data_IF_812696645254
#
_entry.id   IF_812696645254
#
_cell.length_a   1.000
_cell.length_b   1.000
_cell.length_c   1.000
_cell.angle_alpha   90.00
_cell.angle_beta   90.00
_cell.angle_gamma   90.00
#
_symmetry.space_group_name_H-M   'P 1'
#
loop_
_entity.id
_entity.type
_entity.pdbx_description
1 polymer ?
#
# COMPACT_ATOMS: atom_id res chain seq x y z
N UNK A 1 10.22 -22.65 -33.67
CA UNK A 1 10.16 -23.17 -32.70
C UNK A 1 10.70 -24.63 -32.48
N UNK A 2 11.12 -25.11 -31.00
CA UNK A 2 11.74 -26.09 -30.77
C UNK A 2 10.56 -26.64 -30.47
N UNK A 3 10.24 -28.38 -30.88
CA UNK A 3 8.75 -29.00 -30.10
C UNK A 3 10.08 -30.09 -29.26
N UNK A 4 10.05 -30.13 -27.57
CA UNK A 4 11.02 -31.24 -27.09
C UNK A 4 9.46 -32.22 -26.74
N UNK A 5 9.87 -33.73 -27.08
CA UNK A 5 9.36 -34.89 -26.70
C UNK A 5 10.06 -35.12 -25.25
N UNK A 6 8.78 -34.88 -24.33
CA UNK A 6 9.40 -35.17 -22.73
C UNK A 6 9.43 -36.61 -22.49
N UNK A 7 9.10 -37.17 -23.17
CA UNK A 7 8.99 -39.00 -22.92
C UNK A 7 10.52 -39.52 -23.37
N UNK A 8 11.21 -38.38 -23.74
CA UNK A 8 13.09 -38.47 -24.52
C UNK A 8 13.72 -38.20 -23.54
N UNK A 9 13.24 -36.82 -22.71
CA UNK A 9 14.23 -36.12 -22.02
C UNK A 9 15.11 -37.06 -20.72
N UNK A 10 15.04 -37.67 -20.78
CA UNK A 10 16.29 -38.90 -19.63
C UNK A 10 17.17 -39.73 -20.76
N UNK A 11 16.87 -39.56 -22.12
CA UNK A 11 17.27 -40.55 -22.85
C UNK A 11 18.51 -39.44 -23.26
N UNK A 12 19.90 -40.50 -23.16
CA UNK A 12 21.20 -39.85 -24.16
C UNK A 12 21.14 -38.90 -25.31
N UNK A 13 19.73 -39.63 -26.31
CA UNK A 13 19.93 -38.15 -27.39
C UNK A 13 17.78 -37.98 -26.76
N UNK A 14 17.63 -36.99 -26.21
CA UNK A 14 16.35 -36.30 -26.14
C UNK A 14 15.94 -36.24 -27.56
N UNK A 15 14.68 -36.33 -27.93
CA UNK A 15 13.94 -36.32 -29.25
C UNK A 15 13.38 -34.68 -29.34
N UNK A 16 13.83 -34.00 -30.20
CA UNK A 16 13.06 -32.69 -30.63
C UNK A 16 12.31 -32.69 -31.73
N UNK A 17 11.56 -32.25 -32.07
CA UNK A 17 11.54 -31.54 -33.66
C UNK A 17 11.27 -29.82 -33.69
N UNK A 18 11.36 -29.36 -34.83
CA UNK A 18 11.72 -28.17 -35.21
C UNK A 18 10.19 -27.49 -36.09
N UNK A 19 9.28 -27.17 -35.15
CA UNK A 19 8.58 -26.32 -36.30
C UNK A 19 8.86 -25.17 -36.98
N UNK A 20 8.95 -25.19 -38.19
CA UNK A 20 9.34 -23.42 -39.14
C UNK A 20 8.03 -23.67 -39.68
N UNK A 21 6.71 -22.85 -38.74
CA UNK A 21 6.19 -22.44 -39.55
C UNK A 21 6.16 -21.84 -41.42
N UNK A 22 5.24 -21.99 -42.24
CA UNK A 22 5.56 -21.68 -43.32
C UNK A 22 4.21 -21.66 -43.89
N UNK A 23 3.09 -20.32 -44.18
CA UNK A 23 2.15 -20.31 -44.21
C UNK A 23 1.61 -18.81 -45.19
N UNK A 24 1.01 -18.96 -46.14
CA UNK A 24 1.06 -17.78 -46.97
C UNK A 24 -0.31 -16.68 -46.44
N UNK A 25 -1.14 -17.29 -45.61
CA UNK A 25 -1.75 -16.37 -44.38
C UNK A 25 -1.10 -15.43 -43.59
N UNK A 26 -0.07 -15.83 -43.10
CA UNK A 26 0.46 -14.48 -42.54
C UNK A 26 0.81 -13.24 -42.86
N UNK A 27 0.75 -12.46 -42.06
CA UNK A 27 0.80 -11.20 -42.42
C UNK A 27 2.30 -10.89 -42.98
N UNK A 28 2.61 -10.33 -44.11
CA UNK A 28 3.63 -9.91 -44.64
C UNK A 28 4.69 -10.74 -44.96
N UNK A 29 4.80 -11.35 -44.43
CA UNK A 29 5.77 -12.89 -45.10
C UNK A 29 5.58 -14.17 -44.32
N UNK A 30 5.49 -15.35 -45.82
CA UNK A 30 4.88 -16.51 -45.32
C UNK A 30 5.63 -17.18 -44.39
N UNK A 31 7.08 -16.77 -43.71
CA UNK A 31 8.14 -17.92 -43.29
C UNK A 31 8.38 -17.00 -41.94
N UNK A 32 7.95 -18.23 -40.73
CA UNK A 32 8.40 -17.39 -39.81
C UNK A 32 9.72 -17.29 -39.23
N UNK A 33 10.27 -16.61 -39.38
CA UNK A 33 12.00 -17.10 -38.88
C UNK A 33 12.17 -16.82 -37.21
N UNK A 34 12.08 -15.68 -36.59
CA UNK A 34 12.16 -15.39 -34.97
C UNK A 34 11.15 -14.85 -33.95
N UNK A 35 10.97 -15.28 -33.24
CA UNK A 35 10.28 -14.59 -31.91
C UNK A 35 10.85 -14.11 -30.81
N UNK A 36 10.32 -13.62 -30.27
CA UNK A 36 11.20 -13.20 -28.67
C UNK A 36 10.51 -13.98 -27.54
N UNK A 37 9.29 -14.59 -27.72
CA UNK A 37 8.26 -15.35 -26.32
C UNK A 37 7.92 -15.94 -26.83
N UNK A 38 7.06 -17.13 -26.48
CA UNK A 38 6.54 -17.64 -26.32
C UNK A 38 5.11 -17.40 -25.28
N UNK A 39 3.81 -17.94 -24.79
CA UNK A 39 3.32 -18.27 -23.73
C UNK A 39 2.11 -19.67 -24.90
N UNK A 40 1.26 -19.91 -23.95
CA UNK A 40 0.42 -21.43 -24.02
C UNK A 40 -0.79 -21.03 -22.90
N UNK A 41 -2.14 -20.74 -23.53
CA UNK A 41 -3.29 -20.84 -23.19
C UNK A 41 -3.50 -22.19 -22.29
N UNK A 42 -4.32 -21.80 -21.30
CA UNK A 42 -5.33 -22.80 -20.82
C UNK A 42 -6.03 -23.66 -22.17
N UNK A 43 -6.61 -22.78 -23.32
CA UNK A 43 -7.63 -23.28 -24.35
C UNK A 43 -6.22 -24.24 -24.92
N UNK A 44 -5.10 -24.23 -25.15
CA UNK A 44 -3.85 -25.13 -26.38
C UNK A 44 -3.77 -24.11 -27.94
N UNK A 45 -4.31 -22.76 -26.53
CA UNK A 45 -3.67 -22.05 -28.20
C UNK A 45 -2.33 -21.47 -27.82
N UNK A 46 -1.25 -21.60 -28.75
CA UNK A 46 0.29 -20.92 -28.98
C UNK A 46 0.16 -19.83 -29.37
N UNK A 47 0.80 -18.42 -28.55
CA UNK A 47 0.83 -17.12 -28.73
C UNK A 47 2.61 -16.84 -29.43
N UNK A 48 2.92 -16.09 -30.09
CA UNK A 48 4.50 -16.27 -30.42
C UNK A 48 4.26 -14.74 -30.71
N UNK A 49 5.17 -14.33 -29.68
CA UNK A 49 5.37 -12.81 -29.83
C UNK A 49 6.49 -12.47 -30.19
N UNK A 50 6.42 -10.80 -31.01
CA UNK A 50 7.68 -10.63 -31.43
C UNK A 50 8.36 -11.11 -32.72
N UNK A 51 7.55 -11.40 -33.34
CA UNK A 51 7.95 -12.24 -34.59
C UNK A 51 8.30 -10.78 -35.75
N UNK A 52 9.67 -10.49 -35.35
CA UNK A 52 10.09 -8.94 -36.00
C UNK A 52 9.96 -9.03 -37.34
N UNK A 53 9.94 -10.00 -37.97
CA UNK A 53 9.90 -10.64 -39.52
C UNK A 53 8.63 -11.02 -40.19
N UNK A 54 7.29 -10.76 -39.65
CA UNK A 54 5.69 -11.36 -40.01
C UNK A 54 5.17 -9.67 -39.00
N UNK A 55 4.09 -9.30 -40.13
CA UNK A 55 3.92 -8.00 -39.93
C UNK A 55 4.45 -7.27 -38.49
N UNK A 56 4.05 -6.51 -38.12
CA UNK A 56 4.58 -5.72 -37.13
C UNK A 56 5.00 -5.96 -35.79
N UNK A 57 5.18 -7.70 -36.00
CA UNK A 57 5.72 -8.67 -34.70
C UNK A 57 4.66 -8.28 -33.43
N UNK A 58 3.72 -8.57 -33.59
CA UNK A 58 2.41 -8.76 -32.50
C UNK A 58 2.67 -10.01 -31.85
N UNK A 59 1.10 -11.00 -31.73
CA UNK A 59 1.09 -12.00 -31.57
C UNK A 59 0.72 -13.18 -32.34
N UNK A 60 1.09 -13.54 -33.11
CA UNK A 60 0.63 -15.21 -33.72
C UNK A 60 0.10 -16.07 -32.89
N UNK A 61 -1.47 -16.29 -33.38
CA UNK A 61 -1.90 -17.57 -32.62
C UNK A 61 -1.99 -19.03 -33.32
N UNK A 62 -1.76 -19.84 -33.00
CA UNK A 62 -2.05 -21.01 -33.39
C UNK A 62 -2.39 -22.15 -32.28
N UNK A 63 -3.49 -22.81 -33.06
CA UNK A 63 -4.33 -24.34 -32.04
C UNK A 63 -3.14 -25.19 -32.38
N UNK A 64 -2.85 -25.56 -31.06
CA UNK A 64 -2.15 -27.13 -30.80
C UNK A 64 -2.97 -28.33 -30.55
N UNK A 65 -4.04 -28.18 -30.15
CA UNK A 65 -5.15 -29.03 -30.01
C UNK A 65 -5.16 -30.20 -31.00
N UNK A 66 -5.12 -29.91 -32.67
CA UNK A 66 -5.55 -30.91 -33.57
C UNK A 66 -4.38 -31.74 -33.76
N UNK A 67 -3.06 -31.29 -33.40
CA UNK A 67 -1.74 -31.47 -33.43
C UNK A 67 -0.34 -30.73 -33.40
N UNK A 68 -0.35 -30.79 -32.47
CA UNK A 68 1.12 -29.96 -31.70
C UNK A 68 2.07 -29.98 -32.09
N UNK A 69 2.79 -30.78 -33.12
CA UNK A 69 3.93 -31.17 -34.03
C UNK A 69 4.00 -30.43 -35.60
N UNK A 70 2.67 -29.72 -35.74
CA UNK A 70 1.89 -29.20 -36.86
C UNK A 70 1.16 -28.03 -36.49
N UNK A 71 1.20 -26.98 -35.46
CA UNK A 71 0.27 -26.22 -35.40
C UNK A 71 -0.28 -25.58 -36.25
N UNK A 72 -1.71 -25.41 -36.45
CA UNK A 72 -2.75 -24.93 -37.32
C UNK A 72 -2.60 -23.24 -37.06
N UNK A 73 -2.30 -22.18 -37.55
CA UNK A 73 -2.01 -20.77 -37.97
C UNK A 73 -3.84 -20.55 -37.90
N UNK A 74 -4.39 -19.21 -36.77
CA UNK A 74 -6.04 -19.08 -36.37
C UNK A 74 -5.99 -17.81 -36.15
N UNK A 75 -4.68 -16.70 -36.45
CA UNK A 75 -4.95 -15.30 -36.51
C UNK A 75 -3.53 -14.53 -36.02
N UNK A 76 -3.69 -13.35 -35.68
CA UNK A 76 -2.71 -12.50 -35.17
C UNK A 76 -3.20 -11.78 -34.44
N UNK A 77 -2.67 -10.84 -33.49
CA UNK A 77 -2.35 -9.48 -33.07
C UNK A 77 -1.31 -8.61 -33.38
N UNK A 78 -1.61 -7.79 -34.57
CA UNK A 78 -0.86 -6.70 -35.16
C UNK A 78 -0.71 -5.51 -35.30
N UNK A 79 -1.28 -5.27 -34.39
CA UNK A 79 -1.45 -3.52 -34.67
C UNK A 79 -0.05 -2.88 -33.38
N UNK A 80 0.41 -3.38 -32.56
CA UNK A 80 1.58 -3.22 -31.93
C UNK A 80 2.64 -4.18 -32.01
N UNK A 81 4.07 -3.76 -32.21
CA UNK A 81 5.20 -4.89 -31.23
C UNK A 81 4.82 -5.99 -30.30
N UNK A 82 4.53 -6.91 -29.59
CA UNK A 82 4.41 -7.32 -28.47
C UNK A 82 5.58 -7.70 -28.58
N UNK A 83 6.26 -7.48 -27.11
CA UNK A 83 7.46 -8.26 -26.79
C UNK A 83 7.49 -9.16 -26.08
N UNK A 84 6.57 -9.53 -24.74
CA UNK A 84 6.07 -10.14 -23.96
C UNK A 84 4.62 -10.17 -24.05
N UNK A 85 3.94 -11.26 -23.09
CA UNK A 85 2.61 -11.02 -22.51
C UNK A 85 2.23 -12.40 -21.96
N UNK A 86 0.82 -11.94 -21.41
CA UNK A 86 0.68 -13.66 -21.12
C UNK A 86 -1.61 -14.01 -21.72
N UNK A 87 -2.13 -14.67 -21.98
CA UNK A 87 -3.56 -14.91 -22.05
C UNK A 87 -4.03 -15.81 -21.21
N UNK A 88 -5.32 -15.48 -20.85
CA UNK A 88 -6.22 -16.26 -19.89
C UNK A 88 -7.53 -15.97 -20.13
N UNK A 89 -8.05 -17.15 -20.80
CA UNK A 89 -9.46 -17.42 -21.63
C UNK A 89 -9.22 -15.95 -22.98
N UNK A 90 -9.59 -15.30 -23.26
CA UNK A 90 -10.53 -14.52 -24.20
C UNK A 90 -9.23 -13.27 -24.05
N UNK A 91 -8.78 -12.75 -23.05
CA UNK A 91 -8.01 -11.95 -22.82
C UNK A 91 -6.42 -12.26 -22.81
N UNK A 92 -5.67 -11.16 -23.77
CA UNK A 92 -4.42 -11.31 -23.49
C UNK A 92 -3.85 -9.71 -22.75
N UNK A 93 -2.75 -9.70 -22.34
CA UNK A 93 -1.85 -9.08 -21.79
C UNK A 93 -0.56 -8.82 -22.50
N UNK A 94 -0.54 -7.62 -23.28
CA UNK A 94 0.83 -7.52 -23.72
C UNK A 94 1.39 -6.43 -23.28
N UNK A 95 3.09 -6.82 -23.32
CA UNK A 95 3.91 -5.81 -23.30
C UNK A 95 4.21 -4.71 -24.60
N UNK A 96 4.14 -3.68 -25.08
CA UNK A 96 3.98 -3.03 -26.38
C UNK A 96 5.27 -2.33 -26.29
N UNK A 97 6.67 -2.80 -26.11
CA UNK A 97 7.93 -1.93 -25.51
C UNK A 97 8.38 -0.98 -26.50
N UNK A 98 8.07 -1.10 -27.43
CA UNK A 98 8.14 0.51 -28.60
C UNK A 98 7.10 0.87 -28.63
N UNK A 99 6.08 1.09 -27.67
CA UNK A 99 4.85 1.96 -28.09
C UNK A 99 4.87 2.42 -26.35
N UNK A 100 5.53 1.98 -25.52
CA UNK A 100 5.45 2.10 -24.21
C UNK A 100 4.27 2.02 -22.91
N UNK A 101 3.86 0.72 -23.40
CA UNK A 101 2.47 0.40 -23.30
C UNK A 101 2.30 -1.05 -22.77
N UNK A 102 1.40 -1.26 -21.48
CA UNK A 102 0.87 -1.98 -21.51
C UNK A 102 -0.57 -2.40 -22.31
N UNK A 103 -1.02 -3.50 -22.31
CA UNK A 103 -2.24 -3.17 -23.69
C UNK A 103 -3.06 -4.71 -23.69
N UNK A 104 -4.09 -4.35 -23.56
CA UNK A 104 -5.21 -5.30 -23.53
C UNK A 104 -5.81 -5.43 -24.76
N UNK A 105 -6.18 -6.99 -24.96
CA UNK A 105 -6.62 -7.39 -26.24
C UNK A 105 -8.28 -8.20 -26.33
N UNK A 106 -9.17 -8.24 -26.46
CA UNK A 106 -9.71 -9.29 -26.82
C UNK A 106 -9.10 -10.07 -27.58
N UNK A 107 -9.05 -11.44 -28.03
CA UNK A 107 -8.62 -12.09 -28.56
C UNK A 107 -10.07 -13.36 -28.46
N UNK A 108 -10.98 -13.45 -28.34
CA UNK A 108 -12.43 -14.05 -28.06
C UNK A 108 -11.88 -14.45 -30.01
N UNK A 109 -12.29 -13.83 -30.65
CA UNK A 109 -12.22 -13.71 -32.25
C UNK A 109 -10.42 -13.79 -32.36
N UNK A 110 -9.84 -15.10 -32.75
CA UNK A 110 -8.29 -14.85 -33.08
C UNK A 110 -8.06 -13.82 -34.38
N UNK A 111 -9.02 -14.49 -35.48
CA UNK A 111 -9.12 -13.63 -36.83
C UNK A 111 -9.11 -12.09 -36.82
N UNK A 112 -9.47 -11.39 -35.91
CA UNK A 112 -9.72 -10.09 -35.95
C UNK A 112 -10.09 -9.55 -33.98
N UNK A 113 -8.74 -9.36 -33.44
CA UNK A 113 -8.85 -9.34 -32.06
C UNK A 113 -8.81 -7.70 -32.05
N UNK A 114 -9.47 -7.20 -30.58
CA UNK A 114 -10.02 -5.94 -30.63
C UNK A 114 -8.98 -5.07 -29.43
N UNK A 115 -8.46 -4.08 -29.28
CA UNK A 115 -7.44 -3.41 -28.15
C UNK A 115 -9.50 -2.96 -27.56
N UNK A 116 -8.91 -3.45 -26.01
CA UNK A 116 -9.65 -2.84 -24.93
C UNK A 116 -9.65 -1.71 -24.33
N UNK A 117 -8.46 -1.64 -23.97
CA UNK A 117 -6.94 -0.66 -23.22
C UNK A 117 -6.32 -0.71 -23.58
N UNK A 118 -5.41 0.54 -23.07
CA UNK A 118 -3.96 0.36 -22.89
C UNK A 118 -4.14 1.85 -22.01
N UNK A 119 -2.70 1.68 -21.48
CA UNK A 119 -1.82 2.64 -20.31
C UNK A 119 -0.57 2.59 -20.85
N UNK A 120 -0.03 3.61 -20.44
CA UNK A 120 2.02 3.90 -20.54
C UNK A 120 2.45 3.76 -19.21
N UNK A 121 2.98 2.95 -18.93
CA UNK A 121 4.42 2.25 -17.70
C UNK A 121 4.71 3.53 -17.29
N UNK A 122 5.60 3.44 -15.94
CA UNK A 122 6.29 4.42 -14.96
C UNK A 122 7.74 4.94 -15.77
N UNK A 123 8.13 3.92 -16.13
CA UNK A 123 9.51 4.24 -17.13
C UNK A 123 9.57 4.19 -18.74
N UNK A 124 8.63 3.83 -19.12
CA UNK A 124 8.25 3.65 -20.89
C UNK A 124 9.07 2.48 -21.61
N UNK A 125 9.10 1.54 -20.87
CA UNK A 125 9.83 0.51 -22.05
C UNK A 125 9.17 -0.67 -21.35
N UNK A 126 7.55 -0.93 -21.30
CA UNK A 126 6.95 -2.34 -21.10
C UNK A 126 7.28 -3.76 -21.81
N UNK A 127 8.05 -4.08 -20.99
CA UNK A 127 8.79 -5.21 -21.22
C UNK A 127 7.66 -6.65 -21.13
N UNK A 128 7.45 -7.02 -19.63
CA UNK A 128 6.26 -7.98 -19.26
C UNK A 128 5.34 -7.80 -18.84
N UNK A 129 3.94 -8.52 -19.00
CA UNK A 129 2.35 -8.76 -18.20
C UNK A 129 1.70 -9.84 -17.59
N UNK A 130 1.82 -9.61 -16.31
CA UNK A 130 1.34 -11.05 -15.81
C UNK A 130 -0.19 -10.86 -14.93
N UNK A 131 -1.16 -11.29 -15.68
CA UNK A 131 -2.54 -11.05 -14.56
C UNK A 131 -3.02 -11.99 -13.27
N UNK A 132 -3.32 -10.53 -12.06
CA UNK A 132 -3.45 -11.44 -10.83
C UNK A 132 -4.84 -12.84 -11.08
N UNK A 133 -4.60 -14.23 -10.08
CA UNK A 133 -5.51 -14.73 -10.28
C UNK A 133 -7.16 -14.48 -10.35
N UNK A 134 -7.64 -13.37 -9.93
CA UNK A 134 -8.72 -13.02 -9.62
C UNK A 134 -9.78 -12.27 -11.62
N UNK A 135 -8.11 -11.58 -12.15
CA UNK A 135 -7.99 -10.60 -13.50
C UNK A 135 -8.75 -9.32 -13.34
N UNK A 136 -8.19 -8.88 -12.08
CA UNK A 136 -8.59 -7.53 -11.69
C UNK A 136 -7.13 -6.64 -11.48
N UNK A 137 -6.07 -7.20 -11.82
CA UNK A 137 -4.74 -6.36 -11.42
C UNK A 137 -3.52 -6.85 -12.31
N UNK A 138 -2.98 -6.42 -13.17
CA UNK A 138 -1.72 -6.37 -14.37
C UNK A 138 -0.50 -5.98 -13.79
N UNK A 139 0.23 -7.13 -13.34
CA UNK A 139 1.51 -6.43 -12.70
C UNK A 139 2.66 -6.54 -13.74
N UNK A 140 3.40 -5.28 -13.70
CA UNK A 140 4.33 -5.22 -15.23
C UNK A 140 5.77 -5.15 -15.00
N UNK A 141 6.55 -5.12 -15.73
CA UNK A 141 8.19 -4.71 -15.67
C UNK A 141 8.38 -3.44 -16.40
N UNK A 142 9.33 -2.78 -16.45
CA UNK A 142 9.58 -2.08 -17.72
C UNK A 142 11.20 -2.43 -17.89
N UNK A 143 11.85 -3.01 -18.48
CA UNK A 143 13.18 -3.28 -18.58
C UNK A 143 14.11 -2.28 -19.18
N UNK A 144 14.50 -1.72 -18.36
CA UNK A 144 15.16 -0.54 -18.10
C UNK A 144 15.47 -0.15 -16.88
N UNK A 145 17.03 0.68 -16.73
CA UNK A 145 17.78 0.60 -15.78
C UNK A 145 16.96 1.21 -14.24
N UNK A 146 16.45 1.31 -13.55
CA UNK A 146 15.81 1.57 -12.47
C UNK A 146 14.73 1.67 -12.66
N UNK A 147 14.06 0.94 -13.37
CA UNK A 147 12.51 0.68 -13.88
C UNK A 147 11.97 -0.13 -12.52
N UNK A 148 10.45 -0.04 -12.46
CA UNK A 148 9.40 -0.58 -11.52
C UNK A 148 9.26 -1.65 -11.69
N UNK A 149 8.84 -2.62 -10.91
CA UNK A 149 7.41 -3.25 -10.74
C UNK A 149 5.77 -2.77 -10.74
N UNK A 150 5.12 -2.55 -11.37
CA UNK A 150 3.97 -2.05 -11.45
C UNK A 150 2.87 -2.33 -11.29
N UNK A 151 2.22 -2.41 -10.58
CA UNK A 151 0.70 -2.91 -10.41
C UNK A 151 -0.45 -2.26 -11.23
N UNK A 152 -1.05 -2.37 -11.87
CA UNK A 152 -2.73 -1.91 -12.29
C UNK A 152 -4.10 -2.80 -12.20
N UNK A 153 -4.73 -1.68 -11.79
CA UNK A 153 -6.38 -2.31 -12.47
C UNK A 153 -6.91 -2.24 -13.50
N UNK A 154 -6.95 -3.20 -13.61
CA UNK A 154 -8.02 -3.87 -15.29
C UNK A 154 -9.24 -4.16 -14.88
N UNK A 155 -10.21 -3.95 -13.46
CA UNK A 155 -11.40 -4.22 -13.67
C UNK A 155 -12.31 -3.82 -14.55
N UNK A 156 -11.61 -2.77 -15.00
CA UNK A 156 -12.36 -1.91 -16.33
C UNK A 156 -11.58 -1.47 -17.26
N UNK A 157 -11.30 -2.60 -18.45
CA UNK A 157 -9.62 -2.54 -19.59
C UNK A 157 -10.11 -0.84 -19.89
N UNK A 158 -10.88 -0.47 -20.21
CA UNK A 158 -10.92 0.93 -20.55
C UNK A 158 -10.91 1.80 -19.89
N UNK A 159 -10.53 2.01 -18.67
CA UNK A 159 -9.96 2.88 -17.30
C UNK A 159 -9.15 2.30 -16.55
N UNK A 160 -7.68 1.95 -17.06
CA UNK A 160 -6.90 1.00 -16.41
C UNK A 160 -6.21 1.78 -15.31
N UNK A 161 -5.71 1.97 -14.45
CA UNK A 161 -4.95 3.08 -13.43
C UNK A 161 -4.08 2.00 -12.78
N UNK A 162 -2.82 2.77 -12.20
CA UNK A 162 -1.79 2.34 -12.00
C UNK A 162 -2.41 2.17 -10.12
N UNK A 163 -2.27 1.44 -9.36
CA UNK A 163 -2.33 0.96 -7.91
C UNK A 163 -0.99 1.33 -7.18
N UNK A 164 -0.22 0.74 -6.98
CA UNK A 164 1.33 1.02 -6.65
C UNK A 164 2.97 0.42 -7.48
N UNK A 165 3.39 0.65 -7.05
CA UNK A 165 5.07 0.22 -8.05
C UNK A 165 6.25 0.00 -7.04
N UNK A 166 6.97 -0.65 -7.31
CA UNK A 166 7.59 -0.32 -6.48
C UNK A 166 9.24 -1.61 -7.15
N UNK A 167 10.11 -0.87 -6.46
CA UNK A 167 12.10 -1.13 -6.58
C UNK A 167 12.37 -1.72 -5.36
N UNK A 168 12.85 -2.80 -6.07
CA UNK A 168 13.45 -3.77 -4.88
C UNK A 168 14.68 -2.76 -4.29
N UNK A 169 15.14 -3.78 -2.54
CA UNK A 169 16.34 -3.27 -2.28
C UNK A 169 17.28 -3.40 -2.67
N UNK A 170 17.75 -4.94 -2.92
CA UNK A 170 19.05 -5.48 -3.37
C UNK A 170 19.48 -4.80 -4.50
N UNK A 171 20.84 -5.06 -5.15
CA UNK A 171 21.63 -4.37 -5.90
C UNK A 171 21.69 -3.62 -6.30
N UNK A 172 21.13 -2.86 -5.90
CA UNK A 172 20.81 -1.36 -6.54
C UNK A 172 20.19 -0.58 -6.72
N UNK A 173 20.04 0.90 -7.43
CA UNK A 173 18.71 2.04 -7.69
C UNK A 173 18.58 1.70 -8.83
N UNK A 174 19.55 0.91 -9.74
CA UNK A 174 19.88 1.22 -11.32
C UNK A 174 19.59 -0.57 -11.74
N UNK A 175 19.24 -1.15 -11.01
CA UNK A 175 18.86 -2.64 -11.45
C UNK A 175 17.39 -2.57 -12.89
N UNK A 176 17.62 -3.48 -13.64
CA UNK A 176 16.45 -4.19 -14.39
C UNK A 176 15.77 -5.03 -13.74
N UNK A 177 14.38 -4.80 -14.19
CA UNK A 177 13.59 -6.05 -13.59
C UNK A 177 13.27 -6.48 -15.07
N UNK A 178 13.15 -7.67 -15.02
CA UNK A 178 13.12 -9.00 -16.75
C UNK A 178 11.51 -9.49 -16.97
N UNK A 179 11.57 -10.69 -16.21
CA UNK A 179 9.90 -11.05 -15.68
C UNK A 179 9.17 -10.88 -14.62
N UNK A 180 8.04 -10.47 -14.36
CA UNK A 180 7.31 -10.65 -13.69
C UNK A 180 6.37 -12.09 -13.55
N UNK A 181 6.19 -12.93 -12.79
CA UNK A 181 5.03 -13.98 -12.61
C UNK A 181 4.29 -13.87 -11.42
N UNK A 182 2.96 -13.77 -11.60
CA UNK A 182 2.12 -14.20 -10.23
C UNK A 182 1.73 -15.90 -10.01
N UNK A 183 2.72 -15.79 -8.93
CA UNK A 183 1.91 -17.44 -8.19
C UNK A 183 0.95 -17.01 -7.26
N UNK A 184 0.01 -17.15 -6.80
CA UNK A 184 -1.16 -16.51 -6.15
C UNK A 184 -1.10 -15.13 -5.64
N UNK A 185 -0.89 -14.74 -4.44
CA UNK A 185 -0.68 -13.65 -3.77
C UNK A 185 1.03 -12.83 -4.10
N UNK A 186 1.78 -13.59 -4.98
CA UNK A 186 3.25 -13.19 -4.83
C UNK A 186 3.60 -12.65 -6.37
N UNK A 187 4.40 -12.03 -6.73
CA UNK A 187 5.20 -11.60 -7.92
C UNK A 187 6.38 -12.21 -7.19
N UNK A 188 7.04 -13.46 -8.68
CA UNK A 188 8.45 -13.93 -8.32
C UNK A 188 8.85 -13.49 -9.81
N UNK A 189 9.77 -12.16 -9.58
CA UNK A 189 10.13 -11.36 -11.11
C UNK A 189 11.96 -11.92 -11.41
N UNK A 190 12.07 -12.01 -11.83
CA UNK A 190 13.83 -12.16 -12.57
C UNK A 190 14.46 -10.87 -12.69
N UNK A 191 15.35 -10.37 -12.05
CA UNK A 191 16.03 -9.44 -11.90
C UNK A 191 17.46 -8.56 -12.32
N UNK A 192 18.16 -9.58 -13.43
CA UNK A 192 19.31 -9.28 -14.15
C UNK A 192 20.71 -9.91 -13.20
N UNK A 193 20.99 -8.28 -13.00
CA UNK A 193 22.06 -8.39 -12.30
C UNK A 193 21.45 -8.52 -10.35
N UNK A 194 20.92 -8.72 -10.02
CA UNK A 194 19.48 -8.58 -8.93
C UNK A 194 19.68 -10.11 -8.40
N UNK A 195 19.85 -11.34 -9.45
CA UNK A 195 18.97 -12.19 -9.11
C UNK A 195 17.48 -12.69 -9.21
N UNK A 196 16.38 -13.09 -8.05
CA UNK A 196 15.01 -13.31 -8.26
C UNK A 196 14.50 -12.82 -7.01
N UNK A 197 13.64 -12.02 -6.99
CA UNK A 197 12.98 -11.21 -6.15
C UNK A 197 11.48 -11.78 -6.20
N UNK A 198 10.85 -11.85 -4.80
CA UNK A 198 9.64 -12.31 -4.78
C UNK A 198 8.63 -11.00 -3.08
N UNK A 199 7.71 -10.30 -4.20
CA UNK A 199 7.19 -9.53 -4.03
C UNK A 199 5.66 -9.72 -3.54
N UNK A 200 5.69 -9.63 -2.16
CA UNK A 200 3.86 -9.73 -1.53
C UNK A 200 2.58 -9.00 -2.08
N UNK A 201 2.23 -9.41 -2.84
CA UNK A 201 0.80 -8.63 -3.72
C UNK A 201 0.09 -8.58 -2.80
N UNK A 202 -0.34 -9.47 -1.96
CA UNK A 202 -1.72 -9.47 -1.53
C UNK A 202 -2.43 -8.52 -1.16
N UNK A 203 -2.27 -7.36 -1.39
CA UNK A 203 -2.55 -6.12 -1.57
C UNK A 203 -2.49 -5.10 -2.69
N UNK A 204 -2.65 -5.44 -3.92
CA UNK A 204 -1.85 -4.46 -4.86
C UNK A 204 -1.61 -3.25 -5.14
N UNK A 205 -2.70 -2.29 -4.11
CA UNK A 205 -2.10 -0.95 -3.61
C UNK A 205 -0.77 -0.80 -2.27
N UNK A 206 -0.21 -2.10 -2.11
CA UNK A 206 1.17 -2.15 -1.20
C UNK A 206 1.85 -3.07 -1.51
N UNK A 207 2.46 -2.93 -2.85
CA UNK A 207 3.94 -4.43 -2.65
C UNK A 207 4.68 -3.90 -1.63
N UNK A 208 5.06 -5.30 -1.36
CA UNK A 208 6.06 -5.43 -0.39
C UNK A 208 7.26 -6.64 -0.82
N UNK A 209 8.34 -6.02 -0.92
CA UNK A 209 9.29 -7.22 -1.11
C UNK A 209 9.57 -7.62 0.13
N UNK A 210 9.22 -8.93 -0.34
CA UNK A 210 9.31 -9.92 1.49
C UNK A 210 10.89 -11.07 1.49
N UNK A 211 11.30 -11.43 0.31
CA UNK A 211 12.50 -12.32 -0.13
C UNK A 211 13.28 -11.92 -1.30
N UNK A 212 14.56 -12.36 -1.34
CA UNK A 212 14.97 -12.23 -2.61
C UNK A 212 16.28 -13.04 -2.69
N UNK A 213 16.94 -13.60 -3.66
CA UNK A 213 18.02 -14.50 -3.67
C UNK A 213 19.08 -14.24 -5.16
N UNK A 214 20.07 -13.22 -4.97
CA UNK A 214 21.41 -13.15 -5.50
C UNK A 214 21.88 -14.15 -6.77
N UNK A 215 21.19 -14.30 -8.11
CA UNK A 215 22.16 -15.27 -8.31
C UNK A 215 23.79 -14.81 -9.70
N UNK A 216 23.62 -13.36 -9.73
CA UNK A 216 24.65 -12.89 -10.05
C UNK A 216 26.27 -12.31 -9.48
N UNK A 217 27.19 -12.67 -9.69
CA UNK A 217 27.74 -11.90 -9.36
C UNK A 217 28.55 -10.68 -9.81
N UNK A 218 27.76 -9.96 -10.47
CA UNK A 218 28.00 -8.77 -11.23
C UNK A 218 26.27 -7.82 -10.46
N UNK A 219 26.68 -6.26 -10.34
CA UNK A 219 25.88 -5.61 -9.56
C UNK A 219 25.79 -4.11 -10.36
N UNK A 220 24.64 -3.47 -9.98
CA UNK A 220 23.92 -2.65 -10.60
C UNK A 220 23.43 -2.70 -12.19
N UNK A 221 23.65 -1.91 -12.66
CA UNK A 221 22.88 -1.71 -14.22
C UNK A 221 23.58 -3.29 -15.19
N UNK A 222 22.42 -3.58 -15.82
CA UNK A 222 23.05 -4.21 -16.97
C UNK A 222 21.99 -5.97 -16.98
N UNK A 223 22.53 -6.08 -18.49
CA UNK A 223 21.49 -7.09 -19.05
C UNK A 223 22.04 -8.87 -18.97
N UNK A 224 22.77 -8.69 -17.49
CA UNK A 224 23.49 -10.14 -17.12
C UNK A 224 23.12 -10.66 -15.65
N UNK A 225 22.85 -11.69 -15.99
CA UNK A 225 22.39 -12.12 -14.33
C UNK A 225 21.44 -13.33 -14.82
N UNK A 226 19.71 -13.15 -13.56
CA UNK A 226 18.76 -13.84 -13.72
C UNK A 226 17.93 -13.38 -14.76
N UNK A 227 17.92 -14.09 -15.91
CA UNK A 227 16.54 -13.37 -17.40
C UNK A 227 15.51 -14.26 -16.96
N UNK A 228 15.92 -15.45 -16.57
CA UNK A 228 14.06 -16.36 -16.44
C UNK A 228 14.34 -16.85 -14.94
N UNK A 229 12.78 -16.82 -14.14
CA UNK A 229 12.37 -17.16 -12.87
C UNK A 229 11.19 -17.84 -13.35
N UNK A 230 10.98 -18.94 -13.33
CA UNK A 230 9.92 -19.76 -13.41
C UNK A 230 9.27 -20.71 -12.36
N UNK A 231 8.25 -20.14 -11.14
CA UNK A 231 7.69 -20.65 -10.11
C UNK A 231 6.51 -21.86 -10.10
N UNK A 232 6.41 -21.88 -11.46
CA UNK A 232 5.47 -23.15 -11.46
C UNK A 232 5.16 -24.65 -10.85
N UNK A 233 6.26 -24.96 -10.67
CA UNK A 233 6.60 -26.48 -10.70
C UNK A 233 5.86 -26.88 -9.72
N UNK A 234 5.44 -28.40 -9.95
CA UNK A 234 4.55 -29.05 -8.49
C UNK A 234 5.49 -28.95 -7.69
N UNK A 235 6.58 -29.01 -7.45
CA UNK A 235 7.51 -29.11 -5.89
C UNK A 235 7.32 -27.91 -5.00
N UNK A 236 6.95 -26.66 -5.53
CA UNK A 236 7.03 -25.26 -5.42
C UNK A 236 8.41 -24.43 -5.61
N UNK A 237 9.94 -25.29 -5.81
CA UNK A 237 10.49 -24.53 -6.56
C UNK A 237 10.58 -24.06 -7.17
N UNK A 238 11.37 -22.97 -7.50
CA UNK A 238 11.40 -21.85 -8.10
C UNK A 238 12.73 -22.31 -9.61
N UNK A 239 12.59 -22.40 -11.15
CA UNK A 239 13.88 -22.22 -11.85
C UNK A 239 14.47 -20.52 -11.74
N UNK A 240 15.25 -20.51 -11.80
CA UNK A 240 16.08 -19.64 -11.84
C UNK A 240 17.38 -19.95 -13.25
N UNK A 241 17.14 -18.91 -14.10
CA UNK A 241 17.94 -19.10 -15.37
C UNK A 241 18.83 -17.91 -15.59
N UNK A 242 20.21 -17.91 -15.26
CA UNK A 242 21.19 -16.80 -15.04
C UNK A 242 21.85 -16.57 -16.47
N UNK A 243 21.99 -15.74 -17.18
CA UNK A 243 23.15 -15.86 -18.31
C UNK A 243 24.40 -16.73 -17.62
N UNK A 244 25.02 -16.02 -16.65
CA UNK A 244 26.38 -16.31 -16.64
C UNK A 244 26.56 -17.69 -15.84
N UNK A 245 25.67 -17.90 -14.91
CA UNK A 245 26.01 -19.11 -13.90
C UNK A 245 24.95 -20.08 -14.06
N UNK A 246 24.19 -19.82 -14.71
CA UNK A 246 23.30 -21.63 -15.41
C UNK A 246 22.12 -21.49 -15.02
N UNK A 247 21.68 -22.46 -14.20
CA UNK A 247 20.32 -23.24 -13.85
C UNK A 247 20.51 -22.84 -12.32
N UNK A 248 20.05 -22.55 -11.16
CA UNK A 248 19.92 -22.35 -10.10
C UNK A 248 18.03 -22.97 -9.58
N UNK A 249 18.29 -23.97 -8.83
CA UNK A 249 16.69 -24.33 -8.25
C UNK A 249 16.93 -23.99 -6.74
N UNK A 250 15.80 -23.29 -6.41
CA UNK A 250 15.73 -22.85 -5.46
C UNK A 250 14.26 -22.64 -4.30
N UNK A 251 14.10 -22.93 -3.62
CA UNK A 251 12.62 -22.92 -2.71
C UNK A 251 12.80 -21.81 -1.86
N UNK A 252 11.56 -21.20 -1.66
CA UNK A 252 10.88 -20.22 -1.02
C UNK A 252 9.65 -20.61 0.01
N UNK A 253 9.59 -19.93 0.98
CA UNK A 253 8.04 -19.80 1.68
C UNK A 253 7.54 -18.63 1.69
N UNK A 254 7.45 -18.01 1.06
CA UNK A 254 6.87 -16.97 0.50
C UNK A 254 6.23 -15.93 1.58
N UNK A 255 7.44 -15.71 2.23
CA UNK A 255 6.77 -14.39 3.30
C UNK A 255 5.77 -13.68 2.75
N UNK A 256 4.59 -13.20 4.02
CA UNK A 256 3.74 -12.45 3.87
C UNK A 256 4.64 -11.15 4.12
N UNK A 257 4.02 -9.95 3.86
CA UNK A 257 4.48 -8.72 4.00
C UNK A 257 3.28 -8.07 5.57
N UNK A 258 3.77 -7.41 6.64
CA UNK A 258 2.41 -6.65 7.28
C UNK A 258 2.05 -5.31 6.37
N UNK A 259 0.39 -4.81 6.55
CA UNK A 259 0.14 -4.28 6.09
C UNK A 259 -0.52 -2.82 6.92
N UNK A 260 -0.25 -1.83 6.82
CA UNK A 260 -0.57 -0.94 7.42
C UNK A 260 -1.30 0.45 6.62
N UNK A 261 -2.62 0.38 6.97
CA UNK A 261 -3.41 1.27 6.61
C UNK A 261 -4.29 1.94 7.43
N UNK A 262 -4.85 3.53 7.19
CA UNK A 262 -5.62 4.08 8.47
C UNK A 262 -6.03 5.38 7.86
N UNK A 263 -6.80 6.19 8.56
CA UNK A 263 -7.40 7.12 8.50
C UNK A 263 -6.79 8.10 10.09
N UNK A 264 -6.20 9.64 9.45
CA UNK A 264 -6.18 10.56 10.28
C UNK A 264 -6.83 11.66 10.15
N UNK A 265 -7.84 11.69 11.43
CA UNK A 265 -8.62 12.27 11.25
C UNK A 265 -8.86 14.03 12.63
N UNK A 266 -9.48 14.59 12.77
CA UNK A 266 -9.65 15.50 14.03
C UNK A 266 -10.99 15.05 15.34
N UNK A 267 -10.19 15.34 16.48
CA UNK A 267 -10.59 14.31 17.47
C UNK A 267 -11.92 15.19 17.53
N UNK A 268 -12.63 16.90 17.44
CA UNK A 268 -13.94 16.97 17.69
C UNK A 268 -14.60 16.87 16.79
N UNK A 269 -14.34 17.28 15.67
CA UNK A 269 -15.36 17.47 14.55
C UNK A 269 -15.57 16.33 13.42
N UNK A 270 -14.09 14.88 13.78
CA UNK A 270 -14.60 13.68 12.98
C UNK A 270 -14.25 14.10 11.28
N UNK A 271 -13.75 15.01 11.02
CA UNK A 271 -13.54 15.01 9.67
C UNK A 271 -11.91 14.62 9.15
N UNK A 272 -12.08 13.93 8.18
CA UNK A 272 -10.49 13.97 7.38
C UNK A 272 -9.31 14.97 7.81
N UNK A 273 -7.99 14.90 8.16
CA UNK A 273 -7.05 15.61 8.14
C UNK A 273 -6.35 15.50 7.03
N UNK A 274 -5.73 16.36 6.16
CA UNK A 274 -5.31 15.80 4.73
C UNK A 274 -4.28 16.28 5.12
N UNK A 275 -3.26 15.61 4.18
CA UNK A 275 -1.49 15.50 4.53
C UNK A 275 -0.66 15.40 6.00
N UNK A 276 -1.49 15.03 6.79
CA UNK A 276 -0.74 15.06 8.04
C UNK A 276 0.29 13.90 7.57
N UNK A 277 1.71 13.86 8.50
CA UNK A 277 2.85 13.39 8.56
C UNK A 277 3.03 12.28 9.41
N UNK A 278 3.19 11.11 8.50
CA UNK A 278 3.67 9.68 9.65
C UNK A 278 4.72 9.48 9.79
N UNK A 279 5.28 8.98 11.01
CA UNK A 279 6.96 8.78 11.07
C UNK A 279 6.84 7.38 12.04
N UNK A 280 7.32 6.12 11.13
CA UNK A 280 7.21 4.90 12.32
C UNK A 280 8.58 4.53 12.97
N UNK A 281 8.84 4.98 13.95
CA UNK A 281 9.93 5.25 14.70
C UNK A 281 10.78 3.85 14.92
N UNK A 282 10.48 3.14 14.75
CA UNK A 282 11.27 1.81 14.95
C UNK A 282 11.94 1.47 13.50
N UNK A 283 11.51 1.57 12.27
CA UNK A 283 12.27 1.88 11.06
C UNK A 283 12.64 3.42 10.26
N UNK A 284 12.27 4.14 10.78
CA UNK A 284 12.62 5.51 10.46
C UNK A 284 11.53 5.93 8.89
N UNK A 285 10.64 4.95 9.01
CA UNK A 285 9.73 5.36 7.72
C UNK A 285 8.87 6.55 8.06
N UNK A 286 8.83 7.11 6.85
CA UNK A 286 8.25 8.33 6.82
C UNK A 286 7.07 8.63 5.63
N UNK A 287 5.99 8.28 6.14
CA UNK A 287 4.32 8.72 5.21
C UNK A 287 3.69 9.98 5.31
N UNK A 288 2.96 10.01 3.79
CA UNK A 288 2.03 11.21 4.26
C UNK A 288 0.67 10.80 3.68
N UNK A 289 -0.41 11.11 4.93
CA UNK A 289 -1.57 11.21 4.22
C UNK A 289 -2.17 12.09 3.21
N UNK A 290 -3.00 11.74 2.43
CA UNK A 290 -3.42 11.72 0.92
C UNK A 290 -4.61 12.89 1.25
N UNK A 291 -5.09 13.63 0.54
CA UNK A 291 -6.06 14.64 0.48
C UNK A 291 -7.64 14.42 1.28
N UNK A 292 -8.07 12.84 1.66
CA UNK A 292 -8.58 12.38 2.33
C UNK A 292 -8.38 12.05 3.70
N UNK A 293 -7.16 12.21 3.77
CA UNK A 293 -6.42 11.46 5.16
C UNK A 293 -6.26 10.30 5.63
N UNK A 294 -6.41 9.42 4.47
CA UNK A 294 -6.00 8.25 4.68
C UNK A 294 -4.33 8.25 4.16
N UNK A 295 -4.04 6.66 4.67
CA UNK A 295 -2.48 6.12 4.46
C UNK A 295 -2.75 5.11 4.05
N UNK A 296 -1.53 4.31 3.60
CA UNK A 296 -1.28 3.40 3.34
C UNK A 296 0.16 2.86 2.87
N UNK A 297 0.49 2.20 4.00
CA UNK A 297 2.15 1.55 3.56
C UNK A 297 2.61 0.02 3.92
N UNK A 298 3.37 -0.84 3.88
CA UNK A 298 3.95 -1.79 4.76
C UNK A 298 4.93 -1.93 4.89
N UNK A 299 5.31 -3.56 5.51
CA UNK A 299 7.27 -3.49 6.63
C UNK A 299 7.08 -5.05 6.41
N UNK A 300 7.85 -5.49 6.06
CA UNK A 300 8.34 -7.47 6.18
C UNK A 300 8.36 -7.89 7.80
N UNK A 301 8.44 -6.86 8.46
CA UNK A 301 8.43 -7.46 10.15
C UNK A 301 7.27 -7.16 11.11
N UNK A 302 6.36 -8.05 11.39
CA UNK A 302 5.37 -8.22 12.15
C UNK A 302 6.19 -7.59 14.05
N UNK A 303 5.77 -6.72 14.35
CA UNK A 303 6.27 -5.97 15.37
C UNK A 303 5.28 -4.95 16.09
N UNK A 304 5.58 -4.09 17.32
CA UNK A 304 4.92 -2.77 17.25
C UNK A 304 5.33 -2.17 17.14
N UNK A 305 5.16 -0.94 16.33
CA UNK A 305 5.32 0.35 16.20
C UNK A 305 5.17 1.40 16.54
N UNK A 306 5.95 2.64 16.95
CA UNK A 306 5.32 3.46 17.71
C UNK A 306 5.03 4.64 16.65
N UNK A 307 3.57 5.09 16.11
CA UNK A 307 3.88 5.89 15.11
C UNK A 307 3.59 7.19 15.53
N UNK A 308 4.62 7.63 15.30
CA UNK A 308 4.43 9.63 15.78
C UNK A 308 2.96 10.18 14.36
N UNK A 309 2.08 11.02 14.70
CA UNK A 309 0.80 11.63 13.66
C UNK A 309 1.39 12.87 14.28
N UNK A 310 1.72 13.79 13.20
CA UNK A 310 1.92 15.50 13.45
C UNK A 310 1.35 16.22 11.69
N UNK A 311 0.84 17.10 12.36
CA UNK A 311 -0.28 18.10 11.29
C UNK A 311 0.00 19.87 12.00
N UNK A 312 0.47 20.32 11.31
CA UNK A 312 0.19 21.98 11.71
C UNK A 312 -1.02 22.50 12.12
N UNK A 313 -1.39 23.02 12.89
CA UNK A 313 -2.76 23.21 13.71
C UNK A 313 -3.36 21.90 15.07
N UNK A 314 -2.44 21.07 14.97
CA UNK A 314 -3.12 20.06 16.05
C UNK A 314 -1.88 19.85 16.61
N UNK A 315 -1.89 19.18 18.01
CA UNK A 315 -1.23 18.18 18.91
C UNK A 315 -0.50 16.88 17.84
N UNK A 316 0.74 16.76 17.82
CA UNK A 316 1.17 15.60 17.76
C UNK A 316 1.00 14.39 18.55
N UNK A 317 0.89 13.88 18.30
CA UNK A 317 0.46 12.02 18.66
C UNK A 317 0.98 11.08 18.48
N UNK A 318 1.30 10.27 19.43
CA UNK A 318 2.04 8.97 19.02
C UNK A 318 1.02 7.43 19.48
N UNK A 319 0.74 6.65 18.65
CA UNK A 319 -0.07 5.51 18.46
C UNK A 319 1.31 3.87 18.46
N UNK A 320 0.91 3.47 19.56
CA UNK A 320 1.70 2.11 19.36
C UNK A 320 0.55 0.98 18.61
N UNK A 321 1.26 0.48 17.24
CA UNK A 321 0.19 -0.19 16.38
C UNK A 321 1.03 -1.35 16.29
N UNK A 322 0.05 -2.38 16.38
CA UNK A 322 0.75 -3.90 16.15
C UNK A 322 0.26 -4.44 14.62
N UNK A 323 1.91 -4.40 14.22
CA UNK A 323 1.71 -4.99 12.69
C UNK A 323 1.88 -6.95 12.48
N UNK A 324 1.09 -7.62 11.68
CA UNK A 324 1.53 -9.06 11.93
C UNK A 324 1.15 -9.44 10.75
N UNK A 325 2.30 -10.47 9.99
CA UNK A 325 2.25 -10.66 8.48
C UNK A 325 1.14 -11.54 8.51
N UNK A 326 0.87 -11.28 6.81
CA UNK A 326 -0.36 -10.88 6.20
C UNK A 326 -1.91 -10.73 6.49
N UNK A 327 -1.32 -10.14 7.75
CA UNK A 327 -2.79 -9.14 7.93
C UNK A 327 -2.77 -7.91 7.45
N UNK A 328 -4.44 -7.30 7.21
CA UNK A 328 -4.51 -5.70 7.48
C UNK A 328 -4.27 -5.02 9.13
N UNK A 329 -3.25 -3.76 9.15
CA UNK A 329 -4.13 -3.54 10.49
C UNK A 329 -4.88 -2.08 10.21
N UNK A 330 -5.84 -1.83 9.90
CA UNK A 330 -6.30 -0.32 9.85
C UNK A 330 -6.49 0.31 11.11
N UNK A 331 -5.88 1.81 11.44
CA UNK A 331 -6.05 2.31 12.56
C UNK A 331 -6.69 3.83 11.77
N UNK A 332 -7.95 4.18 12.60
CA UNK A 332 -7.99 5.87 12.81
C UNK A 332 -7.34 6.38 13.72
N UNK A 333 -6.79 7.56 13.67
CA UNK A 333 -5.90 8.55 14.82
C UNK A 333 -6.17 9.74 14.46
N UNK A 334 -7.21 9.89 15.65
CA UNK A 334 -7.50 11.22 15.65
C UNK A 334 -6.74 11.97 16.89
N UNK A 335 -6.35 13.74 16.01
CA UNK A 335 -5.64 14.50 16.89
C UNK A 335 -6.23 15.72 17.08
N UNK A 336 -6.05 16.10 18.43
CA UNK A 336 -6.71 17.19 18.85
C UNK A 336 -5.65 18.25 18.20
N UNK A 337 -7.21 19.55 17.37
CA UNK A 337 -6.86 21.00 17.21
C UNK A 337 -6.07 21.70 18.34
N UNK A 338 -4.95 22.53 17.98
CA UNK A 338 -4.41 23.46 18.95
C UNK A 338 -5.26 24.63 19.60
N UNK A 339 -5.56 24.50 20.63
CA UNK A 339 -6.57 25.64 21.10
C UNK A 339 -7.95 24.88 21.83
N UNK A 340 -7.91 23.84 21.67
CA UNK A 340 -8.50 22.70 22.57
C UNK A 340 -7.61 22.03 23.38
N UNK A 341 -7.99 21.69 24.90
CA UNK A 341 -7.05 20.80 25.53
C UNK A 341 -8.14 20.15 26.20
N UNK A 342 -7.69 18.68 26.79
CA UNK A 342 -8.49 17.75 26.98
C UNK A 342 -7.64 17.63 28.50
N UNK A 343 -6.90 18.81 29.13
CA UNK A 343 -6.74 19.03 30.66
C UNK A 343 -7.63 19.79 31.37
N UNK A 344 -8.19 19.43 32.34
CA UNK A 344 -8.82 20.56 33.21
C UNK A 344 -7.79 21.10 34.08
N UNK A 345 -6.22 21.53 32.87
CA UNK A 345 -5.27 22.29 33.96
C UNK A 345 -5.79 23.53 33.66
N UNK A 346 -6.63 24.77 33.53
CA UNK A 346 -6.75 25.82 33.79
C UNK A 346 -7.19 26.56 35.15
N UNK A 347 -7.70 25.27 36.10
CA UNK A 347 -8.20 26.04 37.08
C UNK A 347 -6.86 26.96 38.45
N UNK A 348 -6.89 27.49 38.67
CA UNK A 348 -5.86 27.54 39.79
C UNK A 348 -6.18 27.19 41.22
N UNK A 349 -5.49 27.07 41.80
CA UNK A 349 -5.21 26.97 42.93
C UNK A 349 -6.63 26.88 44.10
N UNK A 350 -7.49 26.04 44.68
CA UNK A 350 -8.69 26.21 45.65
C UNK A 350 -8.02 27.45 46.51
N UNK A 351 -9.07 28.63 46.53
CA UNK A 351 -9.33 29.14 47.96
C UNK A 351 -9.68 28.77 49.18
N UNK A 352 -8.61 29.30 50.16
CA UNK A 352 -8.91 28.51 51.28
C UNK A 352 -10.43 29.39 52.05
N UNK A 353 -11.42 28.10 52.24
CA UNK A 353 -12.40 28.53 52.93
C UNK A 353 -12.37 28.89 54.85
N UNK A 354 -13.14 29.63 55.57
CA UNK A 354 -13.00 29.10 56.92
C UNK A 354 -13.87 29.84 57.14
N UNK A 355 -14.64 29.57 58.66
CA UNK A 355 -14.97 28.09 59.25
C UNK A 355 -15.37 26.95 58.35
N UNK A 356 -15.04 26.08 58.29
CA UNK A 356 -15.56 24.63 57.99
C UNK A 356 -15.67 23.26 58.62
N UNK A 357 -16.81 22.92 59.31
CA UNK A 357 -18.20 23.76 59.17
C UNK A 357 -18.14 24.80 58.95
N UNK A 358 -19.02 25.71 58.51
CA UNK A 358 -19.74 27.03 58.42
C UNK A 358 -21.39 27.66 59.03
N UNK A 359 -21.32 28.29 59.61
CA UNK A 359 -22.63 28.05 60.65
C UNK A 359 -22.63 29.71 60.44
N UNK A 360 -23.62 29.89 59.11
CA UNK A 360 -24.15 31.22 58.60
C UNK A 360 -23.42 32.12 57.91
N UNK A 361 -22.12 32.27 58.37
CA UNK A 361 -21.02 32.61 57.37
C UNK A 361 -19.98 31.54 56.90
N UNK A 362 -19.33 32.06 55.71
CA UNK A 362 -17.70 31.76 55.76
C UNK A 362 -16.97 32.91 55.02
N UNK A 363 -15.80 32.95 55.25
CA UNK A 363 -14.91 33.75 54.97
C UNK A 363 -13.66 33.34 53.92
N UNK A 364 -13.67 33.81 52.89
CA UNK A 364 -12.99 33.69 51.55
C UNK A 364 -11.34 33.77 51.54
N UNK A 365 -9.93 33.47 51.70
CA UNK A 365 -9.14 33.95 51.55
C UNK A 365 -8.93 33.96 50.12
N UNK A 366 -8.80 35.69 49.76
CA UNK A 366 -8.32 35.78 48.25
C UNK A 366 -7.07 36.09 48.08
N UNK A 367 -6.08 35.79 48.74
CA UNK A 367 -4.41 36.19 48.77
C UNK A 367 -3.93 35.60 47.81
N UNK A 368 -3.43 35.89 46.53
CA UNK A 368 -2.84 35.49 45.35
C UNK A 368 -4.26 35.11 44.36
N UNK A 369 -5.34 35.90 44.67
CA UNK A 369 -6.77 35.90 43.45
C UNK A 369 -6.31 37.45 42.74
N UNK A 370 -5.43 38.02 41.41
CA UNK A 370 -5.58 38.41 40.62
C UNK A 370 -7.40 39.11 40.03
N UNK A 371 -7.27 40.50 39.91
CA UNK A 371 -8.32 40.98 39.52
C UNK A 371 -9.17 42.26 40.49
N UNK A 372 -10.14 42.50 39.94
CA UNK A 372 -10.73 43.47 40.76
C UNK A 372 -12.51 42.97 41.41
N UNK A 373 -12.69 42.18 40.83
CA UNK A 373 -14.30 41.28 40.77
C UNK A 373 -13.87 40.07 41.10
N UNK A 374 -14.68 38.82 41.57
CA UNK A 374 -14.80 37.54 41.65
C UNK A 374 -16.06 37.65 41.46
N UNK A 375 -16.74 36.04 40.46
CA UNK A 375 -18.24 35.77 40.89
C UNK A 375 -17.85 34.69 42.01
N UNK A 376 -18.29 34.38 43.10
CA UNK A 376 -18.92 33.52 43.31
C UNK A 376 -20.37 32.75 43.51
N UNK A 377 -19.86 31.48 43.33
CA UNK A 377 -21.42 30.37 42.94
C UNK A 377 -20.62 29.16 43.98
N UNK A 378 -21.81 28.81 44.67
CA UNK A 378 -21.73 27.83 45.35
C UNK A 378 -23.15 26.44 45.08
N UNK A 379 -23.28 25.39 45.00
CA UNK A 379 -23.64 24.63 44.70
C UNK A 379 -24.01 23.10 45.39
N UNK A 380 -25.29 22.49 45.40
CA UNK A 380 -25.44 21.30 46.17
C UNK A 380 -24.43 20.25 45.28
N UNK A 381 -24.37 18.97 45.77
CA UNK A 381 -23.39 18.08 45.08
C UNK A 381 -24.48 16.99 43.85
N UNK A 382 -25.65 17.70 43.64
CA UNK A 382 -26.41 17.42 42.39
C UNK A 382 -25.93 18.38 41.38
N UNK A 383 -25.21 19.00 41.76
CA UNK A 383 -24.50 20.28 40.70
C UNK A 383 -26.09 21.53 40.70
N UNK A 384 -26.73 21.53 41.32
CA UNK A 384 -27.94 22.74 41.30
C UNK A 384 -27.02 23.76 41.92
N UNK A 385 -27.05 25.10 41.31
CA UNK A 385 -26.77 26.85 41.64
C UNK A 385 -27.66 27.10 42.79
N UNK A 386 -26.96 27.49 44.08
CA UNK A 386 -27.75 27.37 45.43
C UNK A 386 -27.69 28.87 45.86
N UNK A 387 -26.66 29.42 45.55
CA UNK A 387 -26.09 30.86 45.73
C UNK A 387 -25.36 31.54 44.91
N UNK A 388 -25.21 32.72 44.14
CA UNK A 388 -24.20 33.44 43.48
C UNK A 388 -23.85 34.26 44.23
N UNK A 389 -22.94 34.99 44.73
CA UNK A 389 -22.41 36.52 45.02
C UNK A 389 -20.94 37.25 44.34
N UNK A 390 -21.20 38.57 43.77
CA UNK A 390 -20.19 39.18 43.58
C UNK A 390 -18.92 39.32 44.71
N UNK A 391 -17.65 39.11 44.37
CA UNK A 391 -16.89 39.07 45.71
C UNK A 391 -15.68 40.50 45.21
N UNK A 392 -15.23 41.62 46.20
CA UNK A 392 -14.51 42.06 45.36
C UNK A 392 -13.04 41.88 46.06
N UNK A 393 -12.04 42.16 45.28
CA UNK A 393 -11.05 41.17 45.33
C UNK A 393 -9.90 42.22 45.99
N UNK A 394 -10.18 43.85 46.18
CA UNK A 394 -9.57 44.53 46.77
C UNK A 394 -8.97 44.38 48.25
N UNK A 395 -9.77 43.57 48.85
CA UNK A 395 -9.12 42.78 50.22
C UNK A 395 -9.27 41.66 49.64
N UNK A 396 -7.93 41.15 50.62
CA UNK A 396 -7.34 39.96 50.23
C UNK A 396 -8.61 38.44 51.31
N UNK A 397 -9.48 39.18 51.70
CA UNK A 397 -10.53 37.98 52.35
C UNK A 397 -11.83 38.97 52.07
N UNK A 398 -12.90 38.02 52.01
CA UNK A 398 -14.23 38.13 51.34
C UNK A 398 -15.23 37.45 52.38
N UNK A 399 -15.99 38.30 53.29
CA UNK A 399 -17.08 37.97 54.21
C UNK A 399 -18.12 37.41 53.70
N UNK A 400 -18.57 35.97 53.88
CA UNK A 400 -20.02 35.73 52.76
C UNK A 400 -20.99 35.00 53.49
N UNK A 401 -22.07 35.81 53.92
CA UNK A 401 -23.07 35.59 54.59
C UNK A 401 -23.91 34.68 53.99
N UNK A 402 -24.56 33.38 54.50
CA UNK A 402 -25.73 32.38 53.88
C UNK A 402 -26.79 31.89 54.37
N UNK A 403 -28.03 31.64 53.98
CA UNK A 403 -28.79 31.01 54.29
C UNK A 403 -28.70 29.43 53.89
N UNK A 404 -27.73 29.02 53.41
CA UNK A 404 -27.82 27.57 53.20
C UNK A 404 -28.36 26.70 54.07
N UNK A 405 -29.01 25.56 54.02
CA UNK A 405 -29.10 24.37 54.88
C UNK A 405 -28.35 23.53 55.08
N UNK A 406 -28.48 23.07 56.21
CA UNK A 406 -27.50 22.32 56.67
C UNK A 406 -26.87 21.14 55.20
N UNK A 407 -25.64 20.29 55.42
CA UNK A 407 -25.53 19.86 53.92
C UNK A 407 -23.81 19.96 53.52
N UNK A 408 -23.25 19.35 52.31
CA UNK A 408 -22.29 19.59 51.63
C UNK A 408 -22.47 20.38 50.50
N UNK A 409 -21.59 21.29 50.12
CA UNK A 409 -21.79 22.19 48.91
C UNK A 409 -20.31 22.23 48.58
N UNK A 410 -20.08 22.67 47.37
CA UNK A 410 -19.02 22.95 46.13
C UNK A 410 -19.16 24.27 45.87
N UNK A 411 -18.48 25.13 46.05
CA UNK A 411 -17.87 26.50 46.08
C UNK A 411 -16.84 26.90 44.98
N UNK A 412 -17.17 27.38 43.86
CA UNK A 412 -16.75 27.77 42.39
C UNK A 412 -16.36 29.42 42.92
N UNK A 413 -14.92 29.87 42.42
CA UNK A 413 -14.71 31.04 42.08
C UNK A 413 -14.35 31.50 40.81
N UNK A 414 -14.84 32.57 40.40
CA UNK A 414 -14.30 32.91 38.83
C UNK A 414 -13.99 34.32 38.74
N UNK A 415 -12.78 34.75 37.91
CA UNK A 415 -12.53 36.02 37.65
C UNK A 415 -12.83 36.33 36.26
N UNK A 416 -12.29 36.96 35.91
CA UNK A 416 -12.67 37.35 33.89
C UNK A 416 -11.45 36.78 33.21
N UNK A 417 -10.76 36.24 34.69
CA UNK A 417 -9.40 35.66 33.73
C UNK A 417 -8.81 34.47 34.22
N UNK A 418 -9.95 34.00 34.81
CA UNK A 418 -9.22 32.37 35.81
C UNK A 418 -10.52 32.10 36.28
N UNK A 419 -10.68 30.65 36.11
CA UNK A 419 -11.16 29.46 37.09
C UNK A 419 -10.78 28.94 38.49
N UNK A 420 -11.08 29.01 39.63
CA UNK A 420 -10.28 28.05 40.50
C UNK A 420 -10.95 27.16 41.14
N UNK A 421 -10.02 26.06 41.50
CA UNK A 421 -10.53 24.27 41.57
C UNK A 421 -11.62 25.01 42.30
N UNK A 422 -13.11 23.46 42.32
CA UNK A 422 -13.96 23.82 43.60
C UNK A 422 -13.44 23.46 44.63
N UNK A 423 -14.05 24.52 45.50
CA UNK A 423 -13.59 24.16 47.12
C UNK A 423 -15.02 23.22 48.06
N UNK A 424 -14.80 22.40 48.75
CA UNK A 424 -15.84 21.70 49.78
C UNK A 424 -16.17 22.82 50.79
N UNK A 425 -17.65 22.86 50.92
CA UNK A 425 -18.27 23.82 51.94
C UNK A 425 -18.92 22.93 52.80
N UNK A 426 -18.85 22.52 54.35
CA UNK A 426 -20.02 21.57 54.98
C UNK A 426 -20.65 22.99 55.80
N UNK A 427 -21.88 22.89 55.80
CA UNK A 427 -23.00 23.98 56.69
C UNK A 427 -23.47 23.13 57.84
N UNK A 428 -23.06 23.65 58.90
CA UNK A 428 -23.70 22.90 60.12
C UNK A 428 -24.32 24.00 61.21
N UNK A 429 -25.07 24.21 61.01
CA UNK A 429 -26.15 25.51 62.16
C UNK A 429 -25.74 24.71 63.65
#
# INVERSE_FOLDING_TARGET
IMIVDMDSVNMPNPKFDRFYHANSDLPGNPFLQRAHNIYIDENGILYVFGAGNIGNGGALMFDLKPDPENPAYIGAFDTYYLHDGMVRGDTLWGGAINDDKLVVVDVSNKSNPQILGDIITPNAFTHNCWVSDDNQTVYTTDEISGAYVAAYDVSDPANISERDRIRISYGGTDVIPHNTHVLGDFLVTSYYTSGVQIVDATMPDILIETAYYDTSPLTGNGYNGAWGAYPFLPSGNILVTDIEQGLFILNSTYPKGCYFTGLVKDSITQNPIPNADLVMLNINDTLRANIFGEFRTGTTDAAIYPVVVSKPGYYTDTVDVVLTNGLETHVEIALLPLGFSLEEGSLKSPVRLSPNPAAGFFDLDLSGVDGERATLQVYDMRGSLMMEKTVNLSENTAHVEHGLPNGAYIVQLQTPQALFEPTRLIIQK
#
